data_IF_769707370585
#
_entry.id   IF_769707370585
#
_cell.length_a   1.000
_cell.length_b   1.000
_cell.length_c   1.000
_cell.angle_alpha   90.00
_cell.angle_beta   90.00
_cell.angle_gamma   90.00
#
_symmetry.space_group_name_H-M   'P 1'
#
loop_
_entity.id
_entity.type
_entity.pdbx_description
1 polymer ?
#
# COMPACT_ATOMS: atom_id res chain seq x y z
N UNK A 1 -13.58 28.11 17.27
CA UNK A 1 -12.62 26.95 17.49
C UNK A 1 -12.49 25.79 16.43
N UNK A 2 -12.06 26.02 15.44
CA UNK A 2 -12.07 25.45 14.39
C UNK A 2 -10.96 24.20 14.38
N UNK A 3 -11.24 23.13 13.71
CA UNK A 3 -10.11 21.78 13.58
C UNK A 3 -8.70 22.61 12.54
N UNK A 4 -8.54 23.80 12.59
CA UNK A 4 -7.23 24.04 12.14
C UNK A 4 -6.05 24.34 13.44
N UNK A 5 -6.10 23.78 14.35
CA UNK A 5 -4.56 23.59 15.24
C UNK A 5 -4.38 22.15 15.34
N UNK A 6 -4.61 21.16 14.17
CA UNK A 6 -3.96 19.93 13.91
C UNK A 6 -3.17 20.48 12.40
N UNK A 7 -2.06 20.73 13.26
CA UNK A 7 -0.86 21.14 12.11
C UNK A 7 -0.86 19.57 11.52
N UNK A 8 -0.64 19.63 9.93
CA UNK A 8 0.25 18.36 8.88
C UNK A 8 1.12 17.30 9.42
N UNK A 9 1.98 18.25 10.53
CA UNK A 9 3.41 17.74 10.95
C UNK A 9 2.72 16.40 12.03
N UNK A 10 1.91 17.25 13.07
CA UNK A 10 1.42 16.11 14.19
C UNK A 10 0.65 14.94 13.62
N UNK A 11 -0.04 15.12 12.84
CA UNK A 11 -1.00 13.88 11.91
C UNK A 11 0.19 12.99 11.41
N UNK A 12 0.94 13.41 10.56
CA UNK A 12 2.39 12.76 10.27
C UNK A 12 3.14 11.89 11.22
N UNK A 13 3.46 12.72 12.27
CA UNK A 13 3.74 11.84 14.12
C UNK A 13 2.91 10.90 13.96
N UNK A 14 1.83 11.10 14.19
CA UNK A 14 0.79 10.06 14.86
C UNK A 14 0.35 9.02 14.13
N UNK A 15 0.60 9.10 12.34
CA UNK A 15 0.29 8.00 11.57
C UNK A 15 1.74 7.32 11.77
N UNK A 16 3.31 7.17 11.88
CA UNK A 16 4.08 6.63 12.07
C UNK A 16 4.13 5.71 12.99
N UNK A 17 3.13 6.51 14.25
CA UNK A 17 3.29 5.04 15.77
C UNK A 17 1.85 4.50 15.49
N UNK A 18 0.91 5.00 15.10
CA UNK A 18 0.04 4.10 13.91
C UNK A 18 0.60 2.85 12.74
N UNK A 19 1.69 3.46 12.25
CA UNK A 19 2.22 2.07 11.59
C UNK A 19 3.12 1.50 12.46
N UNK A 20 3.37 1.26 13.29
CA UNK A 20 4.67 0.53 14.44
C UNK A 20 4.01 0.11 15.32
N UNK A 21 2.81 0.43 15.87
CA UNK A 21 1.59 -0.29 16.66
C UNK A 21 0.89 -1.50 16.03
N UNK A 22 0.39 -1.24 15.07
CA UNK A 22 -0.60 -1.87 13.99
C UNK A 22 0.50 -2.48 12.99
N UNK A 23 1.62 -2.35 12.46
CA UNK A 23 2.09 -2.84 11.27
C UNK A 23 1.67 -2.36 9.99
N UNK A 24 2.46 -1.92 8.61
CA UNK A 24 2.10 -2.13 7.70
C UNK A 24 1.41 -3.15 6.60
N UNK A 25 1.67 -4.34 7.50
CA UNK A 25 0.94 -5.50 6.92
C UNK A 25 -0.55 -5.81 6.89
N UNK A 26 -1.16 -4.96 8.23
CA UNK A 26 -2.33 -5.26 8.67
C UNK A 26 -3.26 -3.51 8.14
N UNK A 27 -2.40 -2.62 8.00
CA UNK A 27 -3.05 -1.33 7.78
C UNK A 27 -3.07 -1.47 6.15
N UNK A 28 -2.33 -2.49 5.50
CA UNK A 28 -2.38 -2.42 3.64
C UNK A 28 -3.28 -3.21 3.37
N UNK A 29 -3.43 -4.71 4.02
CA UNK A 29 -4.74 -5.64 3.99
C UNK A 29 -6.38 -4.83 3.93
N UNK A 30 -6.25 -4.20 4.90
CA UNK A 30 -7.88 -3.63 5.66
C UNK A 30 -7.60 -1.85 4.82
N UNK A 31 -6.85 -1.57 4.35
CA UNK A 31 -6.68 -0.23 4.09
C UNK A 31 -6.89 0.00 2.59
N UNK A 32 -6.44 -1.32 1.52
CA UNK A 32 -6.64 -1.87 0.49
C UNK A 32 -8.21 -1.57 0.17
N UNK A 33 -9.19 -2.83 0.88
CA UNK A 33 -10.43 -2.87 0.65
C UNK A 33 -11.21 -1.36 1.03
N UNK A 34 -10.47 -0.46 2.50
CA UNK A 34 -11.14 1.06 2.64
C UNK A 34 -10.82 2.31 1.87
N UNK A 35 -9.67 1.55 0.92
CA UNK A 35 -9.27 2.74 -0.14
C UNK A 35 -9.93 2.81 -1.03
N UNK A 36 -10.23 1.21 -1.65
CA UNK A 36 -10.98 1.06 -2.65
C UNK A 36 -12.37 1.55 -2.66
N UNK A 37 -12.80 1.84 -1.28
CA UNK A 37 -14.70 2.02 -1.37
C UNK A 37 -14.35 4.10 -1.39
N UNK A 38 -13.43 3.85 -1.07
CA UNK A 38 -13.58 5.76 -0.83
C UNK A 38 -12.98 6.06 -2.16
N UNK A 39 -12.20 5.20 -2.82
CA UNK A 39 -12.11 5.69 -4.78
C UNK A 39 -12.52 6.12 -4.83
N UNK A 40 -13.46 5.13 -5.15
CA UNK A 40 -14.93 4.91 -6.01
C UNK A 40 -15.89 5.95 -5.21
N UNK A 41 -16.06 6.19 -4.53
CA UNK A 41 -17.39 7.14 -3.59
C UNK A 41 -16.55 8.77 -3.87
N UNK A 42 -15.31 8.77 -4.12
CA UNK A 42 -14.46 10.14 -5.03
C UNK A 42 -14.67 10.32 -6.07
N UNK A 43 -14.79 9.18 -7.25
CA UNK A 43 -14.50 9.35 -8.51
C UNK A 43 -15.98 9.36 -8.83
N UNK A 44 -17.35 9.10 -7.96
CA UNK A 44 -19.04 9.34 -8.36
C UNK A 44 -19.06 10.48 -7.76
N UNK A 45 -18.53 10.84 -6.57
CA UNK A 45 -18.77 12.16 -6.86
C UNK A 45 -18.06 13.81 -7.00
N UNK A 46 -17.52 13.17 -7.84
CA UNK A 46 -16.89 14.23 -8.89
C UNK A 46 -17.42 14.09 -10.42
N UNK A 47 -17.46 13.43 -10.94
CA UNK A 47 -18.64 13.06 -11.73
C UNK A 47 -19.68 13.84 -11.41
N UNK A 48 -20.63 13.79 -10.64
CA UNK A 48 -21.57 14.60 -10.13
C UNK A 48 -21.40 15.85 -10.42
N UNK A 49 -20.13 16.43 -9.48
CA UNK A 49 -19.99 17.97 -9.69
C UNK A 49 -19.32 18.76 -11.34
N UNK A 50 -18.99 17.79 -12.09
CA UNK A 50 -18.23 18.13 -13.25
C UNK A 50 -19.00 17.21 -14.45
N UNK A 51 -19.65 17.72 -15.01
CA UNK A 51 -20.20 16.68 -15.92
C UNK A 51 -19.76 16.73 -17.60
N UNK A 52 -18.16 17.07 -17.60
CA UNK A 52 -17.31 17.42 -17.95
C UNK A 52 -15.82 16.85 -17.96
N UNK A 53 -16.03 15.81 -17.13
CA UNK A 53 -15.01 14.94 -16.94
C UNK A 53 -14.85 13.70 -17.49
N UNK A 54 -15.10 13.50 -18.56
CA UNK A 54 -14.66 12.02 -19.14
C UNK A 54 -13.45 11.46 -19.07
N UNK A 55 -13.71 10.09 -18.15
CA UNK A 55 -12.08 9.97 -17.89
C UNK A 55 -11.51 8.75 -17.29
N UNK A 56 -11.83 7.77 -18.40
CA UNK A 56 -11.71 6.13 -18.52
C UNK A 56 -10.38 5.88 -17.56
N UNK A 57 -10.39 5.04 -16.55
CA UNK A 57 -9.48 4.51 -15.67
C UNK A 57 -9.51 3.32 -15.27
N UNK A 58 -9.01 2.32 -16.06
CA UNK A 58 -9.23 0.85 -15.99
C UNK A 58 -8.72 0.65 -14.52
N UNK A 59 -9.85 0.00 -13.50
CA UNK A 59 -9.32 -0.35 -11.88
C UNK A 59 -8.66 -1.42 -12.21
N UNK A 60 -7.27 -1.73 -12.84
CA UNK A 60 -6.25 -2.68 -12.96
C UNK A 60 -5.48 -2.39 -11.70
N UNK A 61 -5.20 -3.44 -10.30
CA UNK A 61 -4.27 -3.71 -10.11
C UNK A 61 -4.67 -4.95 -9.04
N UNK A 62 -4.48 -6.10 -9.79
CA UNK A 62 -4.10 -7.12 -9.47
C UNK A 62 -3.07 -7.22 -8.05
N UNK A 63 -3.73 -7.27 -6.82
CA UNK A 63 -2.77 -7.61 -5.25
C UNK A 63 -1.57 -9.21 -5.93
N UNK A 64 -1.40 -9.45 -7.22
CA UNK A 64 0.00 -10.29 -6.66
C UNK A 64 0.94 -10.37 -5.58
N UNK A 65 0.95 -10.76 -4.67
CA UNK A 65 1.98 -10.90 -3.79
C UNK A 65 2.52 -11.71 -4.18
N UNK A 66 3.31 -11.48 -5.55
CA UNK A 66 4.57 -11.91 -5.30
C UNK A 66 5.66 -11.42 -4.12
N UNK A 67 6.53 -12.24 -3.86
CA UNK A 67 7.80 -11.98 -3.07
C UNK A 67 7.86 -11.77 -1.40
N UNK A 68 7.76 -12.86 -0.83
CA UNK A 68 8.40 -12.94 0.44
C UNK A 68 9.34 -14.32 0.62
N UNK A 69 10.49 -14.03 0.11
CA UNK A 69 11.77 -14.46 0.84
C UNK A 69 12.64 -13.49 0.41
N UNK A 70 13.16 -13.59 1.40
CA UNK A 70 14.40 -14.17 1.80
C UNK A 70 14.92 -15.01 3.21
N UNK A 71 15.44 -16.21 2.83
CA UNK A 71 16.16 -16.80 4.15
C UNK A 71 17.40 -17.76 3.25
N UNK A 72 18.23 -17.34 2.79
CA UNK A 72 19.63 -17.71 2.84
C UNK A 72 19.95 -18.08 4.02
N UNK A 73 20.05 -19.08 4.72
CA UNK A 73 21.26 -19.75 5.60
C UNK A 73 21.44 -21.01 5.28
N UNK A 74 22.36 -21.44 4.19
CA UNK A 74 22.77 -23.07 4.16
C UNK A 74 23.64 -23.45 3.76
N UNK A 75 25.19 -22.47 3.30
CA UNK A 75 26.55 -23.07 3.15
C UNK A 75 26.70 -23.45 2.78
N UNK A 76 27.18 -22.67 0.83
CA UNK A 76 28.07 -23.48 0.03
C UNK A 76 29.42 -24.28 0.47
N UNK A 77 30.39 -24.72 0.17
CA UNK A 77 31.92 -25.16 0.09
C UNK A 77 31.30 -26.55 -0.95
N UNK A 78 31.49 -26.37 -1.94
CA UNK A 78 32.89 -26.73 -3.18
C UNK A 78 33.18 -28.17 -2.31
N UNK A 79 33.75 -29.06 -3.61
CA UNK A 79 34.73 -29.08 -4.25
C UNK A 79 34.88 -30.22 -5.33
N UNK A 80 35.10 -29.90 -6.93
CA UNK A 80 35.87 -30.96 -7.99
C UNK A 80 36.00 -32.14 -7.89
N UNK A 81 35.64 -32.62 -9.00
CA UNK A 81 36.46 -33.62 -10.05
C UNK A 81 35.70 -33.77 -11.64
N UNK A 82 35.78 -32.69 -12.27
CA UNK A 82 37.48 -33.53 -13.58
C UNK A 82 37.18 -35.09 -13.91
N UNK A 83 36.80 -35.03 -15.38
CA UNK A 83 37.13 -36.36 -16.27
C UNK A 83 37.96 -37.35 -15.84
N UNK A 84 37.21 -38.61 -16.10
CA UNK A 84 37.47 -40.04 -16.79
C UNK A 84 36.28 -40.28 -17.24
#
# INVERSE_FOLDING_TARGET
>A
MGVGGISIWQLLIVLVIVLLLFGTKKLRNMGGDLGGAIKGFRSSMKEVKDPEADGDEPADQQAEASLAEPDETGASEEVKTEKV
#
